data_IF_407347508397
#
_entry.id   IF_407347508397
#
_cell.length_a   1.000
_cell.length_b   1.000
_cell.length_c   1.000
_cell.angle_alpha   90.00
_cell.angle_beta   90.00
_cell.angle_gamma   90.00
#
_symmetry.space_group_name_H-M   'P 1'
#
loop_
_entity.id
_entity.type
_entity.pdbx_description
1 polymer ?
#
# COMPACT_ATOMS: atom_id res chain seq x y z
N UNK A 1 63.84 44.71 15.69
CA UNK A 1 63.47 44.04 16.42
C UNK A 1 61.80 44.02 16.84
N UNK A 2 60.97 43.32 16.69
CA UNK A 2 59.17 43.76 16.79
C UNK A 2 58.68 44.10 15.20
N UNK A 3 58.34 43.07 14.46
CA UNK A 3 57.27 43.10 13.31
C UNK A 3 57.72 42.23 12.37
N UNK A 4 57.43 40.96 12.73
CA UNK A 4 57.38 39.72 11.74
C UNK A 4 56.23 38.82 12.90
N UNK A 5 55.41 39.13 12.91
CA UNK A 5 54.39 38.17 13.63
C UNK A 5 52.78 38.34 13.52
N UNK A 6 52.24 39.09 12.39
CA UNK A 6 50.69 39.33 12.34
C UNK A 6 50.17 39.02 10.63
N UNK A 7 50.99 38.04 9.67
CA UNK A 7 50.72 38.26 8.58
C UNK A 7 50.57 36.23 7.82
N UNK A 8 50.73 35.18 9.17
CA UNK A 8 50.34 34.52 8.87
C UNK A 8 49.36 33.54 9.17
N UNK A 9 48.11 34.39 9.54
CA UNK A 9 47.02 33.59 10.18
C UNK A 9 45.86 34.37 9.47
N UNK A 10 45.68 34.78 8.05
CA UNK A 10 44.79 35.04 6.86
C UNK A 10 44.63 34.25 5.96
N UNK A 11 45.71 33.48 5.72
CA UNK A 11 45.99 32.58 4.29
C UNK A 11 45.01 31.47 4.08
N UNK A 12 45.10 30.68 6.03
CA UNK A 12 44.09 29.45 6.35
C UNK A 12 42.62 29.95 6.02
N UNK A 13 41.92 30.78 6.12
CA UNK A 13 40.39 30.88 6.77
C UNK A 13 39.86 30.95 4.95
N UNK A 14 40.92 31.06 3.99
CA UNK A 14 39.51 30.82 2.20
C UNK A 14 39.77 29.70 1.59
N UNK A 15 40.43 28.52 1.76
CA UNK A 15 40.63 27.12 1.42
C UNK A 15 39.59 26.68 1.61
N UNK A 16 38.72 26.92 2.60
CA UNK A 16 37.31 25.44 2.62
C UNK A 16 35.99 26.75 2.34
N UNK A 17 35.51 26.95 1.40
CA UNK A 17 34.71 26.99 1.08
C UNK A 17 34.80 26.97 -0.53
N UNK A 18 35.57 26.18 -1.58
CA UNK A 18 35.21 26.12 -2.78
C UNK A 18 34.97 24.26 -2.74
N UNK A 19 33.83 23.65 -2.02
CA UNK A 19 33.66 22.37 -2.71
C UNK A 19 32.90 21.79 -2.13
N UNK A 20 30.99 22.62 -2.40
CA UNK A 20 29.61 22.18 -2.73
C UNK A 20 28.85 22.49 -3.40
N UNK A 21 29.30 22.51 -5.03
CA UNK A 21 28.33 22.31 -6.00
C UNK A 21 29.12 21.05 -7.39
N UNK A 22 28.53 20.14 -6.52
CA UNK A 22 28.83 19.26 -7.86
C UNK A 22 27.59 17.90 -7.68
N UNK A 23 26.76 17.47 -7.53
CA UNK A 23 25.97 16.78 -7.47
C UNK A 23 24.24 16.65 -7.80
N UNK A 24 23.55 17.39 -7.89
CA UNK A 24 22.05 17.32 -8.21
C UNK A 24 22.19 16.30 -9.17
N UNK A 25 22.61 15.07 -8.59
CA UNK A 25 22.18 13.66 -9.39
C UNK A 25 21.07 13.11 -8.62
N UNK A 26 19.74 13.17 -8.92
CA UNK A 26 18.51 12.64 -8.31
C UNK A 26 18.27 11.21 -8.72
N UNK A 27 19.32 10.36 -7.66
CA UNK A 27 18.90 9.18 -7.36
C UNK A 27 17.61 9.46 -6.50
N UNK A 28 16.50 9.51 -7.49
CA UNK A 28 15.29 8.99 -6.70
C UNK A 28 15.58 7.56 -6.12
N UNK A 29 15.62 7.97 -4.84
CA UNK A 29 16.29 6.77 -3.93
C UNK A 29 14.69 6.44 -3.57
N UNK A 30 14.09 5.43 -4.12
CA UNK A 30 12.64 4.11 -3.57
C UNK A 30 13.55 4.29 -2.11
N UNK A 31 11.84 5.00 -1.80
CA UNK A 31 11.82 5.21 -0.40
C UNK A 31 11.13 4.18 0.12
N UNK A 32 11.79 2.64 0.33
CA UNK A 32 10.74 1.64 1.27
C UNK A 32 10.26 2.23 2.77
N UNK A 33 8.99 2.87 2.45
CA UNK A 33 8.24 3.05 3.25
C UNK A 33 8.49 1.80 4.33
N UNK A 34 9.27 2.31 5.73
CA UNK A 34 9.22 1.15 6.45
C UNK A 34 8.04 1.74 7.19
N UNK A 35 7.07 0.50 6.72
CA UNK A 35 5.77 0.29 7.44
C UNK A 35 5.67 0.48 9.07
N UNK A 36 5.07 1.55 9.83
CA UNK A 36 5.38 1.67 11.37
C UNK A 36 4.34 0.80 11.89
N UNK A 37 4.32 -0.48 12.33
CA UNK A 37 3.56 -1.43 12.47
C UNK A 37 3.63 -1.31 14.55
N UNK A 38 3.75 0.03 14.92
CA UNK A 38 3.77 0.30 16.05
C UNK A 38 2.37 0.57 16.81
N UNK A 39 1.73 1.01 16.39
CA UNK A 39 0.40 1.38 16.52
C UNK A 39 -0.05 0.25 17.18
N UNK A 40 -0.98 -0.30 17.90
CA UNK A 40 -1.69 -1.38 18.53
C UNK A 40 -2.54 -1.01 18.70
N UNK A 41 -3.65 -1.51 17.46
CA UNK A 41 -4.67 -1.54 17.33
C UNK A 41 -5.34 -3.27 16.78
N UNK A 42 -6.53 -3.89 17.04
CA UNK A 42 -6.37 -5.12 16.79
C UNK A 42 -6.63 -4.91 14.81
N UNK A 43 -6.52 -4.14 13.86
CA UNK A 43 -6.80 -3.78 12.79
C UNK A 43 -5.30 -3.44 11.90
N UNK A 44 -5.57 -3.97 10.91
CA UNK A 44 -4.55 -4.13 9.57
C UNK A 44 -5.10 -3.82 8.29
N UNK A 45 -4.80 -2.82 7.85
CA UNK A 45 -5.17 -2.61 6.56
C UNK A 45 -3.99 -3.04 5.40
N UNK A 46 -4.57 -3.76 4.85
CA UNK A 46 -3.21 -4.03 3.50
C UNK A 46 -4.16 -3.85 2.18
N UNK A 47 -3.22 -3.84 1.37
CA UNK A 47 -3.92 -3.00 -0.04
C UNK A 47 -2.21 -2.97 -0.99
N UNK A 48 -3.35 -2.84 -2.38
CA UNK A 48 -2.66 -2.77 -3.24
C UNK A 48 -3.25 -1.56 -4.18
N UNK A 49 -2.11 -0.78 -4.43
CA UNK A 49 -2.66 0.54 -5.97
C UNK A 49 -1.76 0.83 -6.60
N UNK A 50 -1.95 0.91 -7.88
CA UNK A 50 -1.50 1.37 -9.00
C UNK A 50 -1.68 2.67 -9.11
N UNK A 51 -2.95 3.28 -9.44
CA UNK A 51 -3.31 4.39 -9.52
C UNK A 51 -3.21 5.72 -8.30
N UNK A 52 -3.01 5.03 -7.12
CA UNK A 52 -3.28 5.90 -5.72
C UNK A 52 -4.79 5.53 -5.41
N UNK A 53 -5.61 5.44 -6.16
CA UNK A 53 -7.05 5.22 -5.49
C UNK A 53 -7.14 4.91 -3.68
N UNK A 54 -6.45 3.62 -4.33
CA UNK A 54 -6.87 2.41 -2.87
C UNK A 54 -5.41 2.93 -1.96
N UNK A 55 -4.75 4.02 -1.91
CA UNK A 55 -3.79 4.33 -1.32
C UNK A 55 -4.35 5.41 -0.25
N UNK A 56 -5.27 6.39 -1.10
CA UNK A 56 -6.26 7.09 -0.51
C UNK A 56 -7.18 6.42 0.44
N UNK A 57 -8.27 5.81 0.12
CA UNK A 57 -8.87 4.90 0.34
C UNK A 57 -8.34 4.24 1.71
N UNK A 58 -7.03 3.43 1.90
CA UNK A 58 -6.52 2.99 2.38
C UNK A 58 -5.96 3.83 3.58
N UNK A 59 -5.63 4.95 3.66
CA UNK A 59 -5.33 5.83 4.70
C UNK A 59 -6.69 6.21 5.24
N UNK A 60 -7.34 6.44 4.55
CA UNK A 60 -8.64 6.60 5.20
C UNK A 60 -9.10 5.81 6.72
N UNK A 61 -9.20 4.10 6.14
CA UNK A 61 -10.19 3.58 7.02
C UNK A 61 -8.49 3.51 7.97
N UNK A 62 -7.26 3.63 7.85
CA UNK A 62 -6.40 3.49 8.66
C UNK A 62 -6.01 4.55 9.73
N UNK A 63 -6.52 5.64 9.26
CA UNK A 63 -7.14 6.79 10.37
C UNK A 63 -8.56 6.74 11.01
N UNK A 64 -9.38 6.19 10.74
CA UNK A 64 -10.62 6.37 11.10
C UNK A 64 -10.58 4.51 12.34
N UNK A 65 -9.98 3.59 12.01
CA UNK A 65 -9.97 2.65 12.64
C UNK A 65 -8.65 2.72 13.75
N UNK A 66 -7.35 3.60 13.58
CA UNK A 66 -6.47 3.88 14.54
C UNK A 66 -5.31 2.64 14.20
N UNK A 67 -5.86 1.45 12.49
CA UNK A 67 -4.89 0.36 12.60
C UNK A 67 -4.01 0.79 11.77
N UNK A 68 -2.66 -0.43 11.52
CA UNK A 68 -1.41 -0.54 10.77
C UNK A 68 -1.95 -0.91 9.36
N UNK A 69 -1.04 0.16 8.21
CA UNK A 69 -1.15 -0.15 7.13
C UNK A 69 0.02 -0.83 6.60
N UNK A 70 -0.04 -1.68 5.59
CA UNK A 70 0.75 -2.45 4.61
C UNK A 70 0.32 -2.34 3.16
N UNK A 71 1.43 -1.75 2.71
CA UNK A 71 1.25 -1.88 0.89
C UNK A 71 1.68 -3.08 0.03
N UNK A 72 0.58 -3.92 -0.57
CA UNK A 72 1.35 -5.17 -1.39
C UNK A 72 2.04 -3.97 -2.31
N UNK A 73 3.61 -4.27 -2.65
CA UNK A 73 4.34 -3.66 -3.54
C UNK A 73 4.41 -5.18 -4.27
N UNK A 74 4.86 -5.46 -5.55
CA UNK A 74 5.64 -6.26 -6.82
C UNK A 74 6.92 -5.67 -7.11
N UNK A 75 7.59 -7.04 -6.51
CA UNK A 75 9.58 -6.47 -7.33
C UNK A 75 9.64 -6.20 -8.34
N UNK A 76 8.79 -6.15 -9.63
CA UNK A 76 8.86 -5.90 -11.06
C UNK A 76 7.27 -4.97 -10.93
N UNK A 77 7.65 -3.81 -10.92
CA UNK A 77 6.63 -2.93 -11.24
C UNK A 77 5.44 -2.99 -12.47
N UNK A 78 4.66 -2.44 -12.03
CA UNK A 78 4.02 -2.32 -13.44
C UNK A 78 3.96 -1.08 -14.22
N UNK A 79 3.79 -0.75 -15.31
CA UNK A 79 4.27 -0.01 -16.53
C UNK A 79 3.25 1.17 -15.59
N UNK A 80 3.73 2.57 -16.10
CA UNK A 80 2.88 3.81 -15.64
C UNK A 80 1.69 4.07 -16.99
N UNK A 81 1.86 3.03 -18.15
CA UNK A 81 0.96 3.16 -18.97
C UNK A 81 -0.12 2.09 -19.19
N UNK A 82 -1.57 3.04 -18.75
CA UNK A 82 -2.62 2.35 -18.88
C UNK A 82 -3.25 0.82 -19.53
N UNK A 83 -2.67 0.85 -20.95
CA UNK A 83 -2.84 0.23 -21.87
C UNK A 83 -1.78 -1.31 -21.39
N UNK A 84 -0.34 -1.01 -21.42
CA UNK A 84 0.83 -1.63 -20.43
C UNK A 84 0.46 -2.50 -19.49
N UNK A 85 -0.08 -1.64 -18.61
CA UNK A 85 -0.36 -2.42 -17.40
C UNK A 85 -1.55 -3.49 -17.73
N UNK A 86 -2.59 -2.71 -17.98
CA UNK A 86 -3.63 -3.80 -18.53
C UNK A 86 -3.67 -5.07 -19.04
N UNK A 87 -2.46 -4.96 -20.22
CA UNK A 87 -2.46 -6.13 -21.02
C UNK A 87 -1.41 -7.00 -20.10
N UNK A 88 -0.32 -6.21 -19.08
CA UNK A 88 0.50 -7.43 -18.12
C UNK A 88 -0.66 -7.84 -17.56
N UNK A 89 -1.54 -7.11 -17.07
CA UNK A 89 -2.66 -7.73 -15.56
C UNK A 89 -3.33 -9.07 -16.31
N UNK A 90 -3.77 -8.91 -17.55
CA UNK A 90 -4.45 -9.53 -18.58
C UNK A 90 -3.61 -11.26 -18.51
N UNK A 91 -2.63 -11.00 -19.28
CA UNK A 91 -1.24 -11.76 -19.13
C UNK A 91 -1.41 -13.13 -17.98
N UNK A 92 -1.24 -11.93 -16.80
CA UNK A 92 -0.53 -12.80 -15.61
C UNK A 92 -1.65 -13.58 -15.46
N UNK A 93 -3.41 -12.87 -15.32
CA UNK A 93 -4.68 -13.65 -15.06
C UNK A 93 -4.39 -14.88 -15.61
N UNK A 94 -4.23 -14.73 -17.11
CA UNK A 94 -4.87 -15.71 -17.95
C UNK A 94 -4.08 -16.90 -18.05
N UNK A 95 -2.68 -16.73 -17.72
CA UNK A 95 -1.77 -17.79 -17.46
C UNK A 95 -1.71 -18.13 -15.88
N UNK A 96 -1.89 -17.77 -15.03
CA UNK A 96 -2.07 -17.77 -13.77
C UNK A 96 -1.04 -17.33 -12.90
N UNK A 97 -0.12 -16.35 -13.33
CA UNK A 97 1.09 -15.77 -12.88
C UNK A 97 0.74 -15.75 -11.58
N UNK A 98 1.87 -15.58 -10.67
CA UNK A 98 1.84 -15.22 -9.41
C UNK A 98 2.99 -14.11 -9.19
N UNK A 99 3.07 -12.92 -9.34
CA UNK A 99 4.11 -11.46 -9.13
C UNK A 99 4.70 -11.66 -8.28
N UNK A 100 6.04 -11.68 -8.06
CA UNK A 100 6.74 -11.71 -7.02
C UNK A 100 6.21 -10.42 -5.78
N UNK A 101 6.06 -10.62 -4.74
CA UNK A 101 5.55 -9.24 -3.93
C UNK A 101 6.79 -8.86 -3.19
N UNK A 102 6.91 -7.86 -2.65
CA UNK A 102 7.23 -7.30 -1.49
C UNK A 102 6.72 -6.85 -0.41
N UNK A 103 6.39 -7.63 0.65
CA UNK A 103 5.71 -7.66 1.84
C UNK A 103 6.77 -7.74 2.89
N UNK A 104 6.98 -6.64 3.97
CA UNK A 104 7.31 -6.91 5.43
C UNK A 104 6.27 -7.67 6.52
N UNK A 105 5.85 -8.51 6.42
CA UNK A 105 4.60 -9.47 7.21
C UNK A 105 4.68 -10.73 7.73
N UNK A 106 5.53 -10.68 9.07
CA UNK A 106 5.71 -11.91 9.77
C UNK A 106 4.16 -12.47 10.13
N UNK A 107 4.30 -13.81 10.38
CA UNK A 107 3.39 -14.69 11.02
C UNK A 107 3.32 -14.33 12.36
N UNK A 108 4.21 -13.63 13.00
CA UNK A 108 4.25 -13.18 14.62
C UNK A 108 3.77 -11.25 14.50
N UNK A 109 3.72 -10.89 13.71
CA UNK A 109 3.14 -9.48 13.16
C UNK A 109 1.90 -9.77 13.11
N UNK A 110 1.33 -10.60 11.97
CA UNK A 110 0.02 -10.72 11.53
C UNK A 110 -0.80 -11.15 12.64
N UNK A 111 -0.34 -12.30 14.05
CA UNK A 111 -0.74 -12.53 14.60
C UNK A 111 -1.54 -11.73 16.24
N UNK A 112 -1.07 -10.25 15.67
CA UNK A 112 -1.37 -9.17 16.46
C UNK A 112 -2.84 -8.47 16.05
N UNK A 113 -2.82 -8.94 15.10
CA UNK A 113 -4.42 -8.39 14.48
C UNK A 113 -5.75 -9.56 14.32
N UNK A 114 -6.86 -8.97 14.55
CA UNK A 114 -8.12 -9.96 14.83
C UNK A 114 -8.98 -9.40 13.28
N UNK A 115 -8.35 -8.55 12.90
CA UNK A 115 -9.47 -7.75 11.91
C UNK A 115 -8.22 -7.39 10.53
N UNK A 116 -8.29 -7.31 9.34
CA UNK A 116 -7.95 -7.46 7.80
C UNK A 116 -9.11 -6.76 7.28
N UNK A 117 -8.56 -4.94 7.00
CA UNK A 117 -8.83 -4.70 5.77
C UNK A 117 -8.16 -4.71 4.56
N UNK A 118 -9.20 -5.55 3.42
CA UNK A 118 -8.28 -5.82 2.25
C UNK A 118 -8.50 -4.80 1.31
N UNK A 119 -7.53 -4.09 0.67
CA UNK A 119 -7.90 -3.16 -0.57
C UNK A 119 -7.47 -3.33 -1.65
N UNK A 120 -8.05 -3.46 -2.95
CA UNK A 120 -7.37 -3.56 -4.09
C UNK A 120 -8.24 -3.08 -5.00
N UNK A 121 -7.75 -3.08 -6.38
CA UNK A 121 -8.63 -2.29 -7.47
C UNK A 121 -9.34 -3.33 -7.86
N UNK A 122 -10.53 -3.62 -8.94
CA UNK A 122 -10.92 -4.51 -9.18
C UNK A 122 -10.24 -4.75 -11.05
N UNK A 123 -9.22 -5.61 -11.20
CA UNK A 123 -9.15 -5.86 -12.58
C UNK A 123 -9.41 -6.99 -13.55
N UNK A 124 -9.72 -7.11 -14.65
CA UNK A 124 -10.46 -8.07 -15.02
C UNK A 124 -11.35 -8.68 -14.74
N UNK A 125 -12.09 -8.41 -14.18
CA UNK A 125 -13.36 -8.59 -12.97
C UNK A 125 -12.54 -9.67 -12.25
N UNK A 126 -11.53 -9.48 -11.21
CA UNK A 126 -11.30 -10.13 -10.45
C UNK A 126 -10.36 -9.48 -9.81
N UNK A 127 -9.68 -9.88 -8.63
CA UNK A 127 -8.63 -9.53 -7.83
C UNK A 127 -6.99 -9.40 -8.91
N UNK A 128 -6.17 -8.40 -8.59
CA UNK A 128 -5.00 -8.40 -8.93
C UNK A 128 -4.40 -9.84 -8.88
N UNK A 129 -3.44 -10.23 -9.73
CA UNK A 129 -2.57 -10.79 -9.49
C UNK A 129 -1.38 -10.59 -8.38
N UNK A 130 -0.91 -9.61 -8.07
CA UNK A 130 -0.10 -9.56 -6.38
C UNK A 130 -1.24 -9.72 -5.07
N UNK A 131 -2.19 -9.66 -5.53
CA UNK A 131 -3.11 -9.23 -4.25
C UNK A 131 -3.74 -11.36 -4.60
N UNK A 132 -3.60 -12.31 -5.37
CA UNK A 132 -3.38 -13.75 -5.24
C UNK A 132 -2.38 -14.32 -4.47
N UNK A 133 -0.93 -13.52 -4.81
CA UNK A 133 0.20 -13.47 -4.21
C UNK A 133 0.32 -13.32 -2.89
N UNK A 134 -0.06 -12.57 -2.47
CA UNK A 134 -0.63 -12.31 -0.99
C UNK A 134 -1.43 -13.27 0.35
N UNK A 135 -2.39 -13.28 -0.85
CA UNK A 135 -3.47 -14.26 -0.28
C UNK A 135 -2.99 -15.45 0.19
N UNK A 136 -2.15 -16.04 -1.02
CA UNK A 136 -1.92 -17.37 -1.10
C UNK A 136 -0.45 -17.68 0.10
N UNK A 137 0.29 -16.62 0.31
CA UNK A 137 1.38 -16.24 0.92
C UNK A 137 0.80 -16.18 2.68
N UNK A 138 -0.17 -16.05 3.53
CA UNK A 138 -0.57 -15.60 4.91
C UNK A 138 -1.38 -16.67 5.20
N UNK A 139 -1.60 -16.46 6.32
CA UNK A 139 -2.63 -17.37 6.86
C UNK A 139 -3.44 -16.48 7.63
N UNK A 140 -4.81 -16.52 7.29
CA UNK A 140 -5.80 -15.77 7.68
C UNK A 140 -6.68 -16.17 8.40
N UNK A 141 -6.54 -17.79 8.83
CA UNK A 141 -7.55 -18.20 9.39
C UNK A 141 -7.95 -17.32 11.01
N UNK A 142 -9.30 -17.79 11.43
CA UNK A 142 -9.71 -17.34 12.17
C UNK A 142 -9.81 -15.78 12.29
N UNK A 143 -9.18 -14.97 11.39
CA UNK A 143 -9.51 -13.52 11.66
C UNK A 143 -10.59 -12.81 10.80
N UNK A 144 -11.18 -11.63 10.58
CA UNK A 144 -12.06 -11.23 9.86
C UNK A 144 -11.05 -10.29 9.10
N UNK A 145 -11.63 -10.40 7.80
CA UNK A 145 -11.66 -9.78 6.29
C UNK A 145 -12.37 -8.79 5.66
N UNK A 146 -12.27 -8.11 5.81
CA UNK A 146 -13.51 -6.92 5.42
C UNK A 146 -13.21 -6.02 4.10
N UNK A 147 -13.65 -7.04 3.43
CA UNK A 147 -13.14 -6.11 1.59
C UNK A 147 -13.03 -4.57 1.11
N UNK A 148 -12.54 -4.16 0.44
CA UNK A 148 -12.99 -2.82 0.12
C UNK A 148 -12.23 -2.55 -1.19
N UNK A 149 -12.80 -1.98 -2.49
CA UNK A 149 -12.21 -2.07 -3.98
C UNK A 149 -12.86 -0.52 -4.39
N UNK A 150 -11.46 -0.25 -5.70
CA UNK A 150 -12.08 0.56 -6.82
C UNK A 150 -11.89 -0.04 -7.87
N UNK A 151 -13.37 0.43 -8.84
CA UNK A 151 -13.96 -0.41 -10.07
C UNK A 151 -13.69 0.69 -11.16
N UNK A 152 -13.71 0.22 -12.55
CA UNK A 152 -14.68 1.42 -13.37
C UNK A 152 -16.02 0.54 -13.62
N UNK A 153 -16.84 -0.28 -13.94
CA UNK A 153 -17.48 -0.66 -13.98
C UNK A 153 -18.17 -2.23 -13.54
N UNK A 154 -17.36 -2.82 -12.57
CA UNK A 154 -17.44 -3.70 -11.26
C UNK A 154 -18.07 -3.47 -10.08
N UNK A 155 -19.18 -2.51 -9.77
CA UNK A 155 -19.66 -2.32 -8.83
C UNK A 155 -19.75 -3.54 -7.81
N UNK A 156 -20.01 -4.84 -8.12
CA UNK A 156 -20.23 -5.62 -6.87
C UNK A 156 -19.31 -6.51 -6.84
N UNK A 157 -17.79 -5.85 -7.49
CA UNK A 157 -16.82 -6.54 -7.39
C UNK A 157 -16.32 -7.54 -8.36
N UNK A 158 -17.14 -8.09 -9.17
CA UNK A 158 -17.43 -9.32 -10.27
C UNK A 158 -16.95 -10.22 -9.31
N UNK A 159 -16.04 -11.25 -9.63
CA UNK A 159 -15.74 -12.76 -9.10
C UNK A 159 -14.10 -12.26 -7.84
N UNK A 160 -13.81 -11.32 -7.75
CA UNK A 160 -13.08 -10.75 -6.59
C UNK A 160 -12.88 -11.26 -5.62
N UNK A 161 -14.30 -10.83 -5.12
CA UNK A 161 -15.32 -11.55 -3.14
C UNK A 161 -15.23 -12.85 -3.36
N UNK A 162 -15.58 -13.55 -4.10
CA UNK A 162 -15.43 -15.00 -4.31
C UNK A 162 -14.08 -15.57 -4.10
N UNK A 163 -13.38 -14.86 -5.12
CA UNK A 163 -11.98 -15.34 -4.69
C UNK A 163 -11.38 -15.00 -3.87
N UNK A 164 -11.51 -13.66 -3.04
CA UNK A 164 -11.03 -13.90 -1.45
C UNK A 164 -11.99 -14.68 -0.51
N UNK A 165 -13.09 -15.21 -0.76
CA UNK A 165 -13.35 -16.15 0.17
C UNK A 165 -12.41 -17.76 -0.10
N UNK A 166 -12.11 -18.11 -1.02
CA UNK A 166 -11.68 -19.46 -2.18
C UNK A 166 -10.22 -18.86 -1.01
N UNK A 167 -9.23 -18.08 -1.26
CA UNK A 167 -8.06 -18.02 -0.60
C UNK A 167 -7.94 -17.53 0.92
N UNK A 168 -8.84 -16.85 1.24
CA UNK A 168 -8.41 -16.41 2.88
C UNK A 168 -8.94 -17.92 3.91
N UNK A 169 -8.81 -18.87 3.58
CA UNK A 169 -9.20 -20.21 3.80
C UNK A 169 -9.30 -20.26 5.44
N UNK A 170 -10.41 -20.10 6.24
CA UNK A 170 -10.55 -20.42 7.56
C UNK A 170 -11.19 -19.19 8.26
N UNK A 171 -10.82 -17.69 7.26
CA UNK A 171 -11.05 -16.42 7.95
C UNK A 171 -12.70 -16.33 7.37
N UNK A 172 -13.03 -14.97 8.42
CA UNK A 172 -14.48 -14.80 8.01
C UNK A 172 -14.61 -13.78 7.04
N UNK A 173 -14.70 -13.68 5.86
CA UNK A 173 -14.60 -12.86 5.10
C UNK A 173 -16.08 -11.98 4.40
N UNK A 174 -16.22 -10.94 5.26
CA UNK A 174 -17.36 -10.01 5.64
C UNK A 174 -17.83 -9.49 3.38
N UNK A 175 -17.80 -10.50 2.84
CA UNK A 175 -18.47 -10.24 1.45
C UNK A 175 -19.51 -8.85 1.79
N UNK A 176 -20.40 -9.28 2.23
CA UNK A 176 -21.72 -8.51 2.27
C UNK A 176 -21.52 -6.89 3.05
N UNK A 177 -20.63 -6.61 3.41
CA UNK A 177 -19.86 -5.47 3.99
C UNK A 177 -18.81 -5.00 3.34
N UNK A 178 -18.70 -5.04 2.13
CA UNK A 178 -17.67 -4.74 1.19
C UNK A 178 -18.13 -3.17 0.42
N UNK A 179 -17.14 -2.41 0.99
CA UNK A 179 -17.46 -1.18 0.23
C UNK A 179 -16.29 -0.76 -1.42
N UNK A 180 -17.37 -0.84 -2.23
CA UNK A 180 -17.38 -0.51 -3.76
C UNK A 180 -17.31 0.57 -3.65
N UNK A 181 -16.25 1.48 -4.51
CA UNK A 181 -16.19 3.06 -4.89
C UNK A 181 -15.50 3.19 -6.73
N UNK A 182 -16.31 3.79 -7.62
CA UNK A 182 -15.78 4.00 -8.40
C UNK A 182 -14.60 4.79 -8.77
N UNK A 183 -13.24 4.20 -9.34
CA UNK A 183 -12.18 5.45 -9.49
C UNK A 183 -12.17 6.28 -9.97
N UNK A 184 -13.27 6.80 -10.60
CA UNK A 184 -13.30 8.52 -11.07
C UNK A 184 -14.23 9.23 -9.61
N UNK A 185 -14.53 8.59 -8.63
CA UNK A 185 -15.59 8.67 -7.45
C UNK A 185 -14.40 9.14 -6.32
N UNK A 186 -13.17 8.27 -6.23
CA UNK A 186 -12.06 8.46 -5.15
C UNK A 186 -11.96 9.37 -4.58
N UNK A 187 -11.38 10.63 -5.04
CA UNK A 187 -10.66 12.02 -4.35
C UNK A 187 -12.26 12.56 -3.86
N UNK A 188 -13.53 12.20 -3.93
CA UNK A 188 -14.39 12.49 -3.03
C UNK A 188 -15.14 11.84 -2.22
N UNK A 189 -14.82 10.44 -1.90
CA UNK A 189 -15.07 9.27 -1.34
C UNK A 189 -14.84 9.57 0.26
N UNK A 190 -14.04 10.22 0.66
CA UNK A 190 -13.40 9.99 2.08
C UNK A 190 -14.61 10.27 3.12
N UNK A 191 -15.25 10.62 3.08
CA UNK A 191 -16.45 10.86 4.13
C UNK A 191 -17.36 9.52 3.88
N UNK A 192 -17.17 9.26 2.73
CA UNK A 192 -18.69 7.79 2.64
C UNK A 192 -17.35 6.89 3.17
N UNK A 193 -15.72 6.44 2.71
CA UNK A 193 -15.37 5.86 3.77
C UNK A 193 -15.09 5.48 4.97
N UNK A 194 -15.14 6.82 6.05
CA UNK A 194 -14.99 7.06 7.23
C UNK A 194 -16.29 6.90 7.57
N UNK A 195 -17.47 6.89 6.98
CA UNK A 195 -18.75 6.54 7.61
C UNK A 195 -19.19 4.70 7.11
N UNK A 196 -18.60 4.36 6.38
CA UNK A 196 -18.66 2.82 5.99
C UNK A 196 -17.67 2.41 7.28
N UNK A 197 -16.62 2.29 7.78
CA UNK A 197 -16.14 2.22 8.82
C UNK A 197 -16.60 2.22 10.08
N UNK A 198 -17.32 3.17 10.34
CA UNK A 198 -17.80 3.50 11.77
C UNK A 198 -19.46 2.64 11.58
N UNK A 199 -19.90 2.15 10.31
CA UNK A 199 -21.38 1.93 10.47
C UNK A 199 -21.06 0.08 10.69
N UNK A 200 -19.55 -0.45 10.49
CA UNK A 200 -19.01 -1.60 11.05
C UNK A 200 -18.78 -1.69 12.06
N UNK A 201 -18.68 -0.80 12.70
CA UNK A 201 -18.19 -0.57 14.21
C UNK A 201 -16.52 -0.38 14.60
N UNK A 202 -16.11 -0.26 13.68
CA UNK A 202 -14.64 0.39 13.56
C UNK A 202 -14.33 1.90 13.53
N UNK A 203 -14.06 2.28 15.19
CA UNK A 203 -13.78 3.78 15.06
C UNK A 203 -12.97 3.55 16.25
N UNK A 204 -12.03 4.51 16.08
CA UNK A 204 -10.59 5.13 17.35
C UNK A 204 -11.54 6.47 18.33
#
# INVERSE_FOLDING_TARGET
>A
MKRFCKLTALILAIAMLTLFIVGCGATRASQEAKQDLSKSTNVLVVYFSWSGHLESMSGWVADETGGDMIRVLTKEEYPESYNDTADRAKKEQDNGVRPEINVELTAEQLAKYDTVFLGYPVWWYDLPMPMWTFLESVDLSGKTVIPFFSHEGSSDGANSLNTIQTLAKGADVKTGDALSIRGGKVDSSENDVREWVRSLGYSK
#
